data_IF_164390280985
#
_entry.id   IF_164390280985
#
_cell.length_a   1.000
_cell.length_b   1.000
_cell.length_c   1.000
_cell.angle_alpha   90.00
_cell.angle_beta   90.00
_cell.angle_gamma   90.00
#
_symmetry.space_group_name_H-M   'P 1'
#
loop_
_entity.id
_entity.type
_entity.pdbx_description
1 polymer ?
#
# COMPACT_ATOMS: atom_id res chain seq x y z
N UNK A 1 9.33 -14.36 -2.92
CA UNK A 1 8.25 -14.64 -4.41
C UNK A 1 7.07 -13.70 -3.80
N UNK A 2 6.19 -13.10 -4.37
CA UNK A 2 4.70 -12.99 -4.16
C UNK A 2 3.95 -14.36 -5.24
N UNK A 3 3.26 -14.50 -4.47
CA UNK A 3 2.27 -15.44 -5.03
C UNK A 3 1.43 -16.19 -4.56
N UNK A 4 0.28 -15.87 -5.26
CA UNK A 4 -1.50 -15.84 -4.68
C UNK A 4 -1.85 -17.73 -5.39
N UNK A 5 -2.56 -17.88 -4.69
CA UNK A 5 -3.63 -19.04 -4.43
C UNK A 5 -3.64 -19.07 -6.09
N UNK A 6 -3.84 -20.71 -6.94
CA UNK A 6 -4.63 -20.55 -8.15
C UNK A 6 -3.89 -20.00 -9.00
N UNK A 7 -4.89 -19.57 -9.90
CA UNK A 7 -4.21 -19.10 -11.47
C UNK A 7 -4.81 -17.48 -11.35
N UNK A 8 -4.86 -16.72 -9.65
CA UNK A 8 -5.57 -15.65 -9.36
C UNK A 8 -4.39 -14.31 -9.91
N UNK A 9 -5.07 -13.18 -11.20
CA UNK A 9 -4.62 -12.27 -11.53
C UNK A 9 -4.63 -11.13 -11.31
N UNK A 10 -3.73 -10.35 -10.44
CA UNK A 10 -3.53 -9.16 -9.71
C UNK A 10 -4.26 -7.90 -10.50
N UNK A 11 -4.95 -7.39 -10.50
CA UNK A 11 -5.46 -6.51 -11.76
C UNK A 11 -5.85 -5.29 -10.82
N UNK A 12 -5.85 -4.14 -10.95
CA UNK A 12 -6.20 -2.78 -10.48
C UNK A 12 -7.24 -2.42 -9.89
N UNK A 13 -8.76 -3.37 -10.37
CA UNK A 13 -10.09 -3.68 -9.10
C UNK A 13 -9.53 -4.30 -8.43
N UNK A 14 -9.48 -5.32 -8.59
CA UNK A 14 -8.37 -6.36 -7.03
C UNK A 14 -7.69 -5.81 -6.28
N UNK A 15 -6.93 -4.52 -6.31
CA UNK A 15 -6.18 -3.94 -5.72
C UNK A 15 -6.83 -2.99 -4.82
N UNK A 16 -7.75 -2.25 -5.27
CA UNK A 16 -8.50 -1.33 -5.12
C UNK A 16 -9.59 -1.85 -3.49
N UNK A 17 -10.06 -3.33 -4.15
CA UNK A 17 -10.58 -3.87 -3.52
C UNK A 17 -9.78 -4.30 -1.86
N UNK A 18 -8.89 -4.91 -2.36
CA UNK A 18 -8.06 -5.15 -1.39
C UNK A 18 -7.88 -3.93 -0.60
N UNK A 19 -7.44 -2.68 -0.89
CA UNK A 19 -7.34 -1.52 0.15
C UNK A 19 -8.45 -1.04 0.75
N UNK A 20 -9.62 -1.00 -0.03
CA UNK A 20 -11.09 -0.92 0.47
C UNK A 20 -11.33 -2.03 1.76
N UNK A 21 -10.96 -3.29 1.44
CA UNK A 21 -11.65 -4.06 2.42
C UNK A 21 -11.05 -4.68 3.47
N UNK A 22 -9.18 -4.11 3.27
CA UNK A 22 -8.12 -4.38 4.43
C UNK A 22 -7.41 -2.74 4.95
N UNK A 23 -6.30 -2.30 3.62
CA UNK A 23 -5.76 -1.67 4.26
C UNK A 23 -6.26 0.05 4.80
N UNK A 24 -7.66 -0.06 4.44
CA UNK A 24 -8.07 1.45 4.63
C UNK A 24 -8.27 1.56 6.32
N UNK A 25 -9.10 0.41 7.03
CA UNK A 25 -8.81 0.31 7.99
C UNK A 25 -8.33 -0.48 8.76
N UNK A 26 -7.18 -1.54 8.47
CA UNK A 26 -5.93 -2.10 8.97
C UNK A 26 -6.68 -3.37 9.60
N UNK A 27 -7.91 -3.57 9.34
CA UNK A 27 -8.47 -5.05 10.00
C UNK A 27 -9.70 -5.22 9.34
N UNK A 28 -10.24 -7.02 9.31
CA UNK A 28 -11.30 -6.77 8.80
C UNK A 28 -11.45 -8.17 10.60
N UNK A 29 -12.92 -7.76 11.25
CA UNK A 29 -13.70 -8.36 11.85
C UNK A 29 -14.13 -9.74 11.61
N UNK A 30 -13.73 -11.14 12.07
CA UNK A 30 -14.26 -12.41 12.19
C UNK A 30 -15.43 -11.95 11.15
N UNK A 31 -16.54 -11.06 11.78
CA UNK A 31 -17.84 -11.24 11.58
C UNK A 31 -18.38 -10.44 10.27
N UNK A 32 -17.14 -9.73 9.80
CA UNK A 32 -17.27 -8.93 8.82
C UNK A 32 -18.26 -9.61 7.72
N UNK A 33 -19.04 -8.50 7.03
CA UNK A 33 -20.04 -9.07 5.63
C UNK A 33 -19.18 -8.92 4.59
N UNK A 34 -19.18 -10.61 4.04
CA UNK A 34 -18.51 -10.71 2.84
C UNK A 34 -19.09 -9.89 1.99
N UNK A 35 -18.40 -9.38 0.72
CA UNK A 35 -18.89 -8.32 -0.02
C UNK A 35 -17.47 -8.39 -1.22
N UNK A 36 -16.77 -8.32 -2.23
CA UNK A 36 -15.92 -7.95 -2.98
C UNK A 36 -14.54 -7.30 -2.66
N UNK A 37 -14.87 -6.68 -1.61
CA UNK A 37 -13.38 -6.05 -1.28
C UNK A 37 -12.76 -6.76 0.17
N UNK A 38 -14.02 -7.31 0.92
CA UNK A 38 -13.43 -8.26 2.02
C UNK A 38 -12.85 -9.68 1.03
N UNK A 39 -13.57 -10.29 0.48
CA UNK A 39 -12.83 -11.60 -0.48
C UNK A 39 -11.92 -11.37 -1.26
N UNK A 40 -11.29 -10.11 -1.75
CA UNK A 40 -10.82 -9.22 -2.57
C UNK A 40 -9.06 -9.43 -1.48
N UNK A 41 -9.57 -8.95 -0.31
CA UNK A 41 -8.17 -9.42 0.91
C UNK A 41 -7.87 -10.33 1.54
N UNK A 42 -9.58 -11.17 1.83
CA UNK A 42 -8.85 -12.48 2.15
C UNK A 42 -8.08 -13.67 0.73
N UNK A 43 -8.55 -13.32 -0.53
CA UNK A 43 -7.50 -14.12 -1.79
C UNK A 43 -6.32 -13.27 -1.60
N UNK A 44 -5.95 -11.87 -1.94
CA UNK A 44 -4.91 -11.92 -1.80
C UNK A 44 -3.85 -11.31 -0.71
N UNK A 45 -4.55 -11.13 -0.05
CA UNK A 45 -3.68 -10.92 1.17
C UNK A 45 -2.31 -11.14 1.86
N UNK A 46 -2.57 -13.28 1.70
CA UNK A 46 -1.79 -13.54 2.41
C UNK A 46 -0.61 -13.55 1.05
N UNK A 47 -0.83 -13.71 -0.06
CA UNK A 47 0.05 -13.61 -1.31
C UNK A 47 0.80 -12.55 -1.10
N UNK A 48 0.52 -11.35 -1.03
CA UNK A 48 0.77 -9.99 -0.68
C UNK A 48 2.03 -9.83 0.79
N UNK A 49 1.55 -10.99 1.68
CA UNK A 49 2.16 -10.95 2.97
C UNK A 49 1.75 -9.30 4.04
N UNK A 50 0.87 -9.39 3.91
CA UNK A 50 0.13 -8.04 4.70
C UNK A 50 -1.15 -8.24 6.11
N UNK A 51 -0.90 -9.81 5.80
CA UNK A 51 -2.03 -10.54 6.82
C UNK A 51 -1.29 -11.03 8.13
N UNK A 52 -1.71 -10.65 9.30
CA UNK A 52 -1.67 -11.33 10.26
C UNK A 52 -2.89 -12.14 11.18
N UNK A 53 -2.88 -13.16 11.38
CA UNK A 53 -4.52 -13.58 11.92
C UNK A 53 -4.32 -13.17 13.65
N UNK A 54 -5.70 -13.15 13.60
CA UNK A 54 -5.70 -13.14 15.23
C UNK A 54 -6.69 -13.80 15.66
N UNK A 55 -7.25 -13.72 17.04
CA UNK A 55 -8.30 -14.51 17.12
C UNK A 55 -9.85 -14.08 16.28
N UNK A 56 -9.90 -12.87 16.42
CA UNK A 56 -11.43 -12.16 16.21
C UNK A 56 -10.70 -11.21 14.85
N UNK A 57 -10.08 -11.53 14.36
CA UNK A 57 -10.16 -10.33 12.70
C UNK A 57 -8.61 -11.07 11.98
N UNK A 58 -8.93 -10.62 10.84
CA UNK A 58 -7.20 -10.65 9.90
C UNK A 58 -6.80 -8.89 10.33
N UNK A 59 -5.88 -9.16 10.28
CA UNK A 59 -5.13 -7.83 10.74
C UNK A 59 -4.28 -7.24 9.82
N UNK A 60 -4.01 -5.99 8.89
CA UNK A 60 -3.17 -5.51 7.86
C UNK A 60 -1.90 -5.49 9.38
N UNK A 61 -0.50 -5.76 8.29
CA UNK A 61 0.88 -5.99 9.11
C UNK A 61 1.73 -5.93 8.22
N UNK A 62 2.29 -5.43 8.26
CA UNK A 62 3.51 -5.07 6.94
C UNK A 62 5.15 -4.92 8.21
N UNK A 63 5.13 -5.52 9.13
CA UNK A 63 6.14 -4.87 9.33
C UNK A 63 7.56 -6.35 9.49
N UNK A 64 6.74 -7.32 9.38
CA UNK A 64 7.89 -8.23 8.64
C UNK A 64 7.87 -8.77 7.40
N UNK A 65 7.44 -7.36 6.23
CA UNK A 65 7.38 -7.72 4.97
C UNK A 65 8.05 -6.54 4.25
N UNK A 66 9.28 -7.83 3.86
CA UNK A 66 10.24 -6.80 3.32
C UNK A 66 10.57 -5.99 2.25
N UNK A 67 9.12 -6.30 1.60
CA UNK A 67 9.23 -5.23 0.40
C UNK A 67 8.64 -3.78 1.03
N UNK A 68 7.85 -3.71 1.85
CA UNK A 68 7.07 -2.39 2.68
C UNK A 68 8.36 -1.96 3.30
N UNK A 69 9.46 -2.75 4.15
CA UNK A 69 10.28 -2.00 4.76
C UNK A 69 11.77 -1.91 3.80
N UNK A 70 11.98 -2.28 2.78
CA UNK A 70 12.95 -1.86 1.68
C UNK A 70 12.13 -0.38 1.20
N UNK A 71 10.81 -0.33 0.99
CA UNK A 71 10.15 0.85 0.45
C UNK A 71 10.22 1.94 1.42
N UNK A 72 10.26 2.11 2.84
CA UNK A 72 10.42 2.65 3.65
C UNK A 72 12.22 3.44 4.07
N UNK A 73 12.78 2.34 4.17
CA UNK A 73 14.07 2.59 3.99
C UNK A 73 14.44 4.08 2.95
N UNK A 74 14.07 3.27 1.68
CA UNK A 74 14.15 3.61 0.58
C UNK A 74 13.83 5.52 0.94
N UNK A 75 12.45 5.61 1.34
CA UNK A 75 11.89 6.82 1.37
C UNK A 75 12.48 7.65 2.71
N UNK A 76 12.95 7.33 4.55
CA UNK A 76 13.96 7.39 5.04
C UNK A 76 15.07 7.88 4.43
N UNK A 77 15.91 7.36 3.76
CA UNK A 77 17.61 7.52 3.25
C UNK A 77 16.91 8.83 2.32
N UNK A 78 15.89 9.20 1.18
CA UNK A 78 16.01 9.72 0.33
C UNK A 78 15.02 11.02 1.07
N UNK A 79 14.12 10.67 1.58
CA UNK A 79 13.65 11.95 2.20
C UNK A 79 14.18 12.65 4.19
N UNK A 80 15.28 12.16 3.72
CA UNK A 80 15.86 12.50 5.43
C UNK A 80 16.01 13.45 6.19
N UNK A 81 15.81 14.87 4.83
CA UNK A 81 15.79 16.65 5.47
C UNK A 81 14.12 17.23 5.19
N UNK A 82 13.21 16.16 5.33
CA UNK A 82 12.11 16.36 4.84
C UNK A 82 11.29 16.51 3.65
N UNK A 83 12.27 16.32 2.75
CA UNK A 83 12.06 16.41 1.47
C UNK A 83 11.06 15.12 1.18
N UNK A 84 9.93 15.44 0.12
CA UNK A 84 8.68 14.98 -0.65
C UNK A 84 9.84 13.66 -1.32
N UNK A 85 9.26 12.71 -1.85
CA UNK A 85 9.84 11.85 -2.35
C UNK A 85 8.76 11.17 -3.35
N UNK A 86 9.21 11.42 -5.03
CA UNK A 86 7.83 11.06 -5.50
C UNK A 86 7.39 9.62 -5.77
N UNK A 87 6.58 9.36 -5.71
CA UNK A 87 5.93 7.80 -6.12
C UNK A 87 6.43 7.42 -7.59
N UNK A 88 6.97 8.18 -8.70
CA UNK A 88 7.90 7.56 -9.64
C UNK A 88 8.88 7.31 -9.34
N UNK A 89 9.50 7.77 -8.65
CA UNK A 89 10.80 7.24 -8.38
C UNK A 89 11.18 5.93 -7.47
N UNK A 90 10.07 5.68 -6.70
CA UNK A 90 9.57 4.39 -6.34
C UNK A 90 9.35 3.60 -7.12
N UNK A 91 8.40 3.78 -8.13
CA UNK A 91 7.77 2.67 -9.05
C UNK A 91 9.89 2.31 -9.86
N UNK A 92 10.33 3.39 -10.31
CA UNK A 92 11.88 3.01 -11.16
C UNK A 92 12.38 2.14 -10.23
N UNK A 93 12.43 2.51 -8.97
CA UNK A 93 13.57 1.56 -7.79
C UNK A 93 12.99 0.12 -7.83
N UNK A 94 11.62 -0.08 -7.34
CA UNK A 94 10.94 -1.50 -6.96
C UNK A 94 10.55 -2.31 -7.94
N UNK A 95 9.87 -2.15 -9.12
CA UNK A 95 9.18 -2.28 -10.07
C UNK A 95 9.84 -3.09 -11.19
N UNK A 96 9.46 -4.48 -11.38
CA UNK A 96 10.50 -5.51 -12.04
C UNK A 96 11.69 -5.73 -10.86
N UNK A 97 12.41 -6.92 -12.41
CA UNK A 97 13.75 -7.42 -11.89
C UNK A 97 14.93 -6.50 -12.03
N UNK A 98 15.27 -5.50 -12.39
CA UNK A 98 16.27 -5.16 -12.71
C UNK A 98 16.21 -4.13 -12.43
N UNK A 99 16.18 -3.49 -10.66
CA UNK A 99 16.27 -2.23 -10.20
C UNK A 99 17.70 -1.49 -9.93
N UNK A 100 18.08 -0.30 -10.18
CA UNK A 100 19.12 0.45 -10.01
C UNK A 100 19.73 -0.52 -8.36
N UNK A 101 19.50 -0.92 -7.63
CA UNK A 101 20.85 -1.39 -7.03
C UNK A 101 20.61 -2.81 -6.80
N UNK A 102 20.57 -3.10 -8.49
CA UNK A 102 20.64 -4.72 -8.43
C UNK A 102 19.78 -5.78 -7.74
N UNK A 103 19.06 -5.40 -7.32
CA UNK A 103 17.95 -6.29 -6.13
C UNK A 103 16.38 -6.40 -7.17
N UNK A 104 16.52 -7.77 -7.40
CA UNK A 104 15.07 -8.36 -8.23
C UNK A 104 14.11 -8.03 -7.36
N UNK A 105 13.16 -7.01 -7.12
CA UNK A 105 11.94 -7.17 -6.46
C UNK A 105 10.89 -7.79 -7.01
N UNK A 106 10.62 -7.62 -8.28
CA UNK A 106 9.44 -8.51 -8.99
C UNK A 106 8.24 -8.01 -8.45
N UNK A 107 7.98 -6.66 -7.72
CA UNK A 107 6.96 -5.93 -8.15
C UNK A 107 6.05 -5.45 -9.25
N UNK A 108 4.97 -5.18 -9.30
CA UNK A 108 4.27 -4.32 -9.74
C UNK A 108 3.87 -3.31 -9.34
N UNK A 109 3.01 -2.17 -10.12
CA UNK A 109 2.49 -0.82 -9.83
C UNK A 109 1.54 -1.30 -8.50
N UNK A 110 1.02 -1.98 -8.88
CA UNK A 110 -0.24 -2.22 -7.87
C UNK A 110 0.33 -2.47 -6.70
N UNK A 111 0.87 -3.27 -6.40
CA UNK A 111 2.01 -4.21 -5.09
C UNK A 111 2.45 -2.66 -4.90
N UNK A 112 3.20 -2.27 -5.19
CA UNK A 112 4.01 -1.32 -4.31
C UNK A 112 3.14 -0.06 -4.50
N UNK A 113 1.92 0.31 -4.84
CA UNK A 113 0.64 1.38 -4.24
C UNK A 113 0.23 0.73 -2.76
N UNK A 114 -0.12 -0.42 -3.07
CA UNK A 114 -0.49 -1.36 -1.48
C UNK A 114 0.05 -1.21 -0.80
N UNK A 115 1.52 -1.36 -0.69
CA UNK A 115 2.49 -0.90 0.84
C UNK A 115 2.39 0.50 0.49
N UNK A 116 2.73 1.08 -0.15
CA UNK A 116 2.46 2.74 0.46
C UNK A 116 1.59 2.81 1.12
N UNK A 117 0.40 2.49 0.85
CA UNK A 117 -0.97 2.60 1.44
C UNK A 117 -0.95 1.91 3.16
N UNK A 118 -0.68 0.50 2.79
CA UNK A 118 -0.18 -0.10 4.34
C UNK A 118 1.08 0.42 5.35
N UNK A 119 1.69 1.23 4.68
CA UNK A 119 2.46 2.45 5.38
C UNK A 119 2.08 3.66 6.10
N UNK A 120 1.27 4.08 5.31
CA UNK A 120 0.48 4.96 5.61
C UNK A 120 -0.72 4.66 6.81
N UNK A 121 -1.10 3.44 6.52
CA UNK A 121 -2.02 2.94 7.75
C UNK A 121 -0.97 3.01 9.50
N UNK A 122 -0.08 2.50 9.09
CA UNK A 122 0.55 2.32 10.35
C UNK A 122 1.42 3.00 10.50
N UNK A 123 0.83 4.61 10.55
CA UNK A 123 1.65 6.31 10.55
C UNK A 123 2.74 5.96 10.18
N UNK A 124 3.52 5.47 9.38
CA UNK A 124 4.86 5.87 8.81
C UNK A 124 5.17 6.69 7.80
N UNK A 125 4.26 6.79 7.22
CA UNK A 125 4.30 8.04 5.54
C UNK A 125 3.05 8.89 5.63
N UNK A 126 3.24 9.90 5.08
CA UNK A 126 1.72 10.23 4.42
C UNK A 126 1.98 10.75 3.19
N UNK A 127 0.79 10.43 2.12
CA UNK A 127 0.80 10.06 0.66
C UNK A 127 -0.47 11.47 0.08
N UNK A 128 0.66 12.16 -0.86
CA UNK A 128 -0.21 12.91 -1.58
C UNK A 128 -0.38 13.00 -3.00
N UNK A 129 -1.67 13.38 -3.28
CA UNK A 129 -2.24 12.54 -4.79
C UNK A 129 -1.73 14.20 -5.30
N UNK A 130 -1.77 13.99 -7.03
CA UNK A 130 -1.20 14.85 -7.83
C UNK A 130 -2.13 16.17 -7.62
N UNK A 131 -1.76 17.25 -8.03
CA UNK A 131 -2.25 18.24 -7.98
C UNK A 131 -3.18 19.16 -9.12
N UNK A 132 -3.46 18.21 -9.86
CA UNK A 132 -4.05 18.30 -11.33
C UNK A 132 -4.72 17.17 -11.64
N UNK A 133 -5.02 16.69 -9.94
CA UNK A 133 -6.16 15.28 -10.46
C UNK A 133 -7.68 15.78 -10.08
N UNK A 134 -7.84 16.79 -9.50
CA UNK A 134 -9.29 17.40 -9.49
C UNK A 134 -9.69 16.31 -7.92
N UNK A 135 -8.74 15.93 -7.31
CA UNK A 135 -9.15 15.35 -6.28
C UNK A 135 -8.33 15.97 -5.14
N UNK A 136 -9.18 15.40 -3.40
CA UNK A 136 -8.44 16.01 -2.31
C UNK A 136 -6.53 16.81 -1.91
N UNK A 137 -6.80 17.45 -2.10
CA UNK A 137 -5.30 18.21 -1.43
C UNK A 137 -4.70 17.80 -0.20
N UNK A 138 -5.33 17.17 1.05
CA UNK A 138 -5.34 16.41 1.98
C UNK A 138 -4.60 15.31 1.96
N UNK A 139 -3.41 14.82 2.61
CA UNK A 139 -2.89 14.10 2.85
C UNK A 139 -3.24 12.61 3.17
N UNK A 140 -2.79 11.59 2.21
CA UNK A 140 -3.78 10.61 2.60
C UNK A 140 -2.31 9.78 4.11
N UNK A 141 -3.21 9.85 5.49
CA UNK A 141 -1.68 9.47 6.30
C UNK A 141 -3.13 8.59 7.49
N UNK A 142 -2.11 7.74 8.69
CA UNK A 142 -3.37 7.47 9.75
C UNK A 142 -4.32 7.99 9.91
N UNK A 143 -4.77 9.51 10.29
CA UNK A 143 -5.46 10.00 10.10
C UNK A 143 -6.62 9.80 9.35
N UNK A 144 -6.44 10.18 8.56
CA UNK A 144 -7.39 10.26 6.83
C UNK A 144 -7.38 9.22 6.45
N UNK A 145 -6.94 8.57 6.54
CA UNK A 145 -6.92 7.13 5.59
C UNK A 145 -8.06 6.45 5.45
N UNK A 146 -8.59 6.08 6.90
CA UNK A 146 -9.62 5.11 7.27
C UNK A 146 -11.13 6.13 6.13
N UNK A 147 -11.09 7.54 6.45
CA UNK A 147 -12.18 8.26 5.65
C UNK A 147 -11.74 8.40 3.99
N UNK A 148 -10.93 7.95 3.07
CA UNK A 148 -10.75 8.14 2.22
C UNK A 148 -11.13 6.96 1.22
N UNK A 149 -11.68 7.80 0.09
CA UNK A 149 -12.56 6.74 -1.10
C UNK A 149 -11.63 6.62 -2.13
N UNK A 150 -11.25 5.13 -2.15
CA UNK A 150 -10.04 4.48 -3.24
C UNK A 150 -10.41 4.20 -3.91
N UNK A 151 -10.57 4.65 -5.27
CA UNK A 151 -10.98 3.99 -6.73
C UNK A 151 -9.82 3.86 -7.28
N UNK A 152 -10.32 3.70 -8.75
CA UNK A 152 -8.56 3.72 -9.72
C UNK A 152 -8.03 4.73 -10.04
N UNK A 153 -9.17 5.99 -9.76
CA UNK A 153 -8.79 7.30 -10.15
C UNK A 153 -7.63 7.44 -8.89
N UNK A 154 -7.93 7.23 -7.55
CA UNK A 154 -7.21 7.56 -6.99
C UNK A 154 -5.83 6.88 -6.60
N UNK A 155 -5.40 5.60 -7.59
CA UNK A 155 -4.28 4.69 -7.11
C UNK A 155 -3.52 5.84 -8.37
N UNK A 156 -3.71 6.10 -9.82
CA UNK A 156 -3.58 6.18 -10.67
C UNK A 156 -2.59 8.12 -10.33
N UNK A 157 -3.19 8.66 -9.17
CA UNK A 157 -2.74 9.80 -8.73
C UNK A 157 -1.91 10.21 -7.53
N UNK A 158 -1.55 8.70 -7.07
CA UNK A 158 -0.98 8.72 -5.71
C UNK A 158 1.00 9.22 -6.78
N UNK A 159 1.16 10.38 -5.79
CA UNK A 159 2.20 11.81 -6.55
C UNK A 159 3.22 11.80 -5.83
N UNK A 160 3.21 12.24 -4.54
CA UNK A 160 4.32 12.32 -3.61
C UNK A 160 4.31 11.57 -1.96
N UNK A 161 5.48 11.43 -1.50
CA UNK A 161 5.55 10.53 -0.30
C UNK A 161 6.01 11.52 0.62
N UNK A 162 5.82 11.84 2.03
CA UNK A 162 6.43 11.98 3.27
C UNK A 162 6.53 11.43 4.35
N UNK A 163 7.83 11.24 4.95
CA UNK A 163 7.86 10.73 6.37
C UNK A 163 7.02 11.20 6.96
N UNK A 164 6.32 10.14 8.10
CA UNK A 164 5.73 10.66 9.17
C UNK A 164 6.30 11.59 9.86
N UNK A 165 5.78 12.63 10.50
CA UNK A 165 6.81 13.26 11.75
C UNK A 165 6.84 12.89 12.99
N UNK A 166 5.65 12.32 13.27
CA UNK A 166 5.54 11.90 14.74
C UNK A 166 4.66 10.63 14.16
N UNK A 167 5.51 9.27 14.54
CA UNK A 167 5.61 7.39 13.71
C UNK A 167 4.65 6.80 15.24
#
# INVERSE_FOLDING_TARGET
DIRFEGNLIFTKEYAVNVINGLVRTGRIPKNARQDKNVSAAQNFGPGLKIIRKESDALVLDVKQNRYAQDILTFISEKGADGKPIKVDALYKNFIGINGPNGKNYGLTRRMVQIYLLALAQEGKISIHLGPKSGLSEDPIDYSSISGTDFNAKTLDWLHEVHLAKHP
#
